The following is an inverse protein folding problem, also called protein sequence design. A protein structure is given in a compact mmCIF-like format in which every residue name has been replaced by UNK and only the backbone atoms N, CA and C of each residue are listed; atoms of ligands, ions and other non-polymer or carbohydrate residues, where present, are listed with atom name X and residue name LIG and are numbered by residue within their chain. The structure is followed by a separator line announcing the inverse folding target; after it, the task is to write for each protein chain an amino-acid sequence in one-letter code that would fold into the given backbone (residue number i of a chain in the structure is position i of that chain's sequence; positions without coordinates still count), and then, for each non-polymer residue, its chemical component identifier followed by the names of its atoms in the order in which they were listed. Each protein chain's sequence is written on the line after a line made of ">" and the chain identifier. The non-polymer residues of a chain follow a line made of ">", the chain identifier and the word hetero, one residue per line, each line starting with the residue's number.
data_IF_465912267096
#
_entry.id   IF_465912267096
#
_cell.length_a   1.000
_cell.length_b   1.000
_cell.length_c   1.000
_cell.angle_alpha   90.00
_cell.angle_beta   90.00
_cell.angle_gamma   90.00
#
_symmetry.space_group_name_H-M   'P 1'
#
loop_
_entity.id
_entity.type
_entity.pdbx_description
1 polymer ?
#
# COMPACT_ATOMS: atom_id res chain seq x y z
N UNK A 1 18.26 -4.02 17.18
CA UNK A 1 16.94 -3.69 16.33
C UNK A 1 16.12 -2.44 16.83
N UNK A 2 16.37 -1.53 17.04
CA UNK A 2 15.40 -0.43 17.79
C UNK A 2 13.82 -0.27 17.82
N UNK A 3 13.11 -1.06 18.21
CA UNK A 3 11.34 -1.12 17.78
C UNK A 3 11.22 0.01 18.66
N UNK A 4 10.59 0.79 17.71
CA UNK A 4 9.89 2.39 18.19
C UNK A 4 8.70 1.88 18.57
N UNK A 5 8.34 2.42 19.74
CA UNK A 5 7.17 2.26 20.82
C UNK A 5 5.62 2.66 19.76
N UNK A 6 4.81 1.88 19.45
CA UNK A 6 3.65 2.41 18.47
C UNK A 6 3.20 3.42 18.88
N UNK A 7 3.32 4.62 17.93
CA UNK A 7 2.78 6.07 18.09
C UNK A 7 1.29 5.48 18.27
N UNK A 8 0.78 6.13 19.43
CA UNK A 8 -0.89 5.94 19.67
C UNK A 8 -1.70 7.46 18.52
N UNK A 9 -2.82 6.33 17.81
CA UNK A 9 -3.03 7.02 16.77
C UNK A 9 -3.84 8.20 17.62
N UNK A 10 -3.90 9.31 16.56
CA UNK A 10 -4.83 10.70 17.37
C UNK A 10 -6.58 9.92 16.59
N UNK A 11 -7.69 10.54 17.14
CA UNK A 11 -8.81 10.83 16.86
C UNK A 11 -8.88 10.76 15.50
N UNK A 12 -8.46 12.05 15.15
CA UNK A 12 -8.14 12.25 13.68
C UNK A 12 -7.26 11.07 12.87
N UNK A 13 -6.20 10.61 13.29
CA UNK A 13 -6.28 9.09 12.16
C UNK A 13 -6.60 8.31 12.34
N UNK A 14 -7.80 7.90 13.24
CA UNK A 14 -8.66 6.91 13.59
C UNK A 14 -9.83 7.12 12.74
N UNK A 15 -10.32 8.11 12.79
CA UNK A 15 -11.79 8.73 11.39
C UNK A 15 -11.30 8.06 10.32
N UNK A 16 -10.03 8.92 9.61
CA UNK A 16 -9.13 9.30 8.34
C UNK A 16 -8.98 7.88 7.86
N UNK A 17 -8.94 6.59 8.66
CA UNK A 17 -8.32 5.21 8.97
C UNK A 17 -9.90 4.61 7.96
N UNK A 18 -10.58 4.75 8.75
CA UNK A 18 -12.12 4.22 8.93
C UNK A 18 -12.84 4.57 7.62
N UNK A 19 -12.77 6.27 7.19
CA UNK A 19 -12.92 6.56 5.86
C UNK A 19 -12.69 6.02 5.26
N UNK A 20 -11.20 5.96 5.01
CA UNK A 20 -10.44 5.13 3.87
C UNK A 20 -10.69 3.63 3.51
N UNK A 21 -11.02 2.84 4.68
CA UNK A 21 -11.74 1.11 4.54
C UNK A 21 -12.84 1.19 4.11
N UNK A 22 -14.16 2.38 4.48
CA UNK A 22 -15.26 2.43 3.88
C UNK A 22 -15.02 2.69 2.47
N UNK A 23 -14.12 3.60 2.01
CA UNK A 23 -13.76 3.31 0.70
C UNK A 23 -13.39 2.37 -0.39
N UNK A 24 -12.71 1.55 0.43
CA UNK A 24 -11.96 0.50 0.05
C UNK A 24 -13.54 -0.71 -0.37
N UNK A 25 -13.88 -0.79 0.99
CA UNK A 25 -15.18 -1.48 1.35
C UNK A 25 -16.23 -1.41 -0.37
N UNK A 26 -16.78 0.11 -0.56
CA UNK A 26 -17.49 0.55 -1.32
C UNK A 26 -16.86 0.26 -2.84
N UNK A 27 -15.39 0.67 -3.06
CA UNK A 27 -14.85 0.39 -4.28
C UNK A 27 -15.03 -0.74 -4.52
N UNK A 28 -16.07 -1.32 -5.67
CA UNK A 28 -15.51 -2.68 -6.79
C UNK A 28 -14.04 -2.85 -7.29
N UNK A 29 -13.51 -4.16 -6.78
CA UNK A 29 -12.28 -4.30 -7.22
C UNK A 29 -12.46 -4.34 -8.33
N UNK A 30 -11.83 -3.38 -9.38
CA UNK A 30 -12.02 -3.68 -10.63
C UNK A 30 -11.34 -4.92 -11.21
N UNK A 31 -11.99 -5.86 -11.66
CA UNK A 31 -11.42 -7.07 -12.40
C UNK A 31 -10.43 -6.50 -13.87
N UNK A 32 -9.29 -6.17 -13.25
CA UNK A 32 -8.24 -5.51 -14.06
C UNK A 32 -7.93 -7.52 -14.31
N UNK A 33 -7.18 -7.85 -14.96
CA UNK A 33 -6.47 -9.12 -15.42
C UNK A 33 -5.51 -9.22 -14.76
N UNK A 34 -4.96 -10.18 -14.13
CA UNK A 34 -4.10 -10.07 -13.11
C UNK A 34 -2.64 -10.28 -14.14
N UNK A 35 -2.05 -9.43 -13.14
CA UNK A 35 -0.45 -9.03 -14.21
C UNK A 35 0.03 -10.28 -14.14
N UNK A 36 0.71 -11.22 -15.07
CA UNK A 36 1.45 -12.68 -15.25
C UNK A 36 2.77 -12.08 -15.21
N UNK A 37 3.64 -12.56 -14.29
CA UNK A 37 5.12 -12.32 -14.43
C UNK A 37 5.75 -10.86 -13.62
N UNK A 38 4.27 -9.89 -13.45
CA UNK A 38 4.63 -8.42 -12.98
C UNK A 38 5.09 -9.15 -11.54
N UNK A 39 5.17 -7.97 -11.09
CA UNK A 39 5.96 -7.78 -9.50
C UNK A 39 4.69 -7.35 -8.34
N UNK A 40 4.02 -8.27 -7.54
CA UNK A 40 3.12 -8.00 -6.80
C UNK A 40 2.98 -6.93 -6.42
N UNK A 41 1.93 -5.78 -6.48
CA UNK A 41 1.85 -4.55 -5.73
C UNK A 41 1.46 -4.05 -6.86
N UNK A 42 1.34 -2.37 -6.60
CA UNK A 42 0.85 -1.31 -7.49
C UNK A 42 1.79 -1.17 -8.44
N UNK A 43 1.97 -0.74 -9.42
CA UNK A 43 3.55 -0.69 -10.73
C UNK A 43 4.13 0.31 -9.78
N UNK A 44 5.39 0.07 -10.00
CA UNK A 44 6.51 0.62 -9.47
C UNK A 44 7.13 2.20 -10.00
N UNK A 45 6.67 2.45 -11.33
CA UNK A 45 6.60 3.31 -12.37
C UNK A 45 5.58 4.53 -11.72
N UNK A 46 4.13 3.64 -11.38
CA UNK A 46 3.27 4.79 -10.56
C UNK A 46 3.37 5.11 -9.81
N UNK A 47 3.51 4.42 -8.27
CA UNK A 47 3.82 4.86 -7.29
C UNK A 47 5.35 4.86 -6.25
N UNK A 48 6.53 4.78 -7.33
CA UNK A 48 8.06 5.15 -6.73
C UNK A 48 8.40 4.13 -5.98
N UNK A 49 7.66 3.06 -6.18
CA UNK A 49 8.32 1.67 -5.21
C UNK A 49 9.16 0.78 -5.84
N UNK A 50 10.49 1.07 -6.33
CA UNK A 50 11.65 0.28 -7.56
C UNK A 50 12.09 -0.31 -6.50
N UNK A 51 12.21 -0.98 -5.03
CA UNK A 51 12.73 -1.27 -4.15
C UNK A 51 11.75 -2.80 -3.87
N UNK A 52 12.68 -3.66 -3.98
CA UNK A 52 12.38 -5.13 -3.70
C UNK A 52 13.37 -5.59 -3.25
N UNK A 53 13.17 -5.94 -1.36
CA UNK A 53 13.72 -6.55 -0.60
C UNK A 53 14.94 -5.56 0.00
N UNK A 54 14.98 -4.48 -0.46
CA UNK A 54 15.65 -3.28 -0.48
C UNK A 54 16.85 -3.24 -1.23
N UNK A 55 16.69 -3.65 -2.40
CA UNK A 55 17.36 -3.50 -3.57
C UNK A 55 16.76 -3.02 -4.66
N UNK A 56 17.09 -1.40 -4.74
CA UNK A 56 16.43 -0.74 -6.00
C UNK A 56 16.31 -1.61 -7.46
N UNK A 57 16.05 -1.82 -7.94
CA UNK A 57 15.50 -2.84 -9.37
C UNK A 57 15.02 -1.64 -9.90
N UNK A 58 16.13 -1.58 -11.85
CA UNK A 58 16.09 -1.07 -12.87
C UNK A 58 16.07 -1.85 -14.11
N UNK A 59 14.66 -2.41 -14.54
CA UNK A 59 14.71 -3.21 -16.03
C UNK A 59 13.67 -2.81 -16.10
#
# INVERSE_FOLDING_TARGET
>A
MTETPPKELTPAAKRALAEAEARRKAAAEADAPREIGGRDGPEPTRYGDWESKGILSDF
#
